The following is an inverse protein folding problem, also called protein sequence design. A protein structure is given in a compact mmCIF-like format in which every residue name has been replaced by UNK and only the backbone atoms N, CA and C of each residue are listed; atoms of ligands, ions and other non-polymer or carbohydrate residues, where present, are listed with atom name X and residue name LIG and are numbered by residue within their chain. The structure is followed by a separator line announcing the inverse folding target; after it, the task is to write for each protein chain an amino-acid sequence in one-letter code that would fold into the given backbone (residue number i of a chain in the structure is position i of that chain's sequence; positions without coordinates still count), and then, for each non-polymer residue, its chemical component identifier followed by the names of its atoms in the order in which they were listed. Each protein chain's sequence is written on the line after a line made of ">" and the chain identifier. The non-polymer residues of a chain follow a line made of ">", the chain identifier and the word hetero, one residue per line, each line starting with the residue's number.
data_IF_444033642076
#
_entry.id   IF_444033642076
#
_cell.length_a   1.000
_cell.length_b   1.000
_cell.length_c   1.000
_cell.angle_alpha   90.00
_cell.angle_beta   90.00
_cell.angle_gamma   90.00
#
_symmetry.space_group_name_H-M   'P 1'
#
loop_
_entity.id
_entity.type
_entity.pdbx_description
1 polymer ?
#
# COMPACT_ATOMS: atom_id res chain seq x y z
N UNK A 1 -28.65 0.27 -2.82
CA UNK A 1 -28.56 1.06 -1.64
C UNK A 1 -29.48 2.46 -1.42
N UNK A 2 -30.28 2.56 -2.48
CA UNK A 2 -31.47 3.92 -2.28
C UNK A 2 -30.72 4.91 -1.55
N UNK A 3 -29.19 5.61 -1.89
CA UNK A 3 -29.09 6.66 -0.66
C UNK A 3 -28.66 8.05 -2.34
N UNK A 4 -29.05 8.97 -1.93
CA UNK A 4 -29.24 9.85 -3.00
C UNK A 4 -27.44 10.47 -3.69
N UNK A 5 -27.66 10.95 -4.44
CA UNK A 5 -25.96 11.57 -4.69
C UNK A 5 -25.45 12.23 -3.99
N UNK A 6 -26.27 13.12 -3.75
CA UNK A 6 -26.04 14.46 -3.21
C UNK A 6 -25.47 14.09 -1.47
N UNK A 7 -26.45 13.03 -0.74
CA UNK A 7 -25.79 12.52 0.08
C UNK A 7 -24.86 11.73 0.25
N UNK A 8 -24.36 10.98 -0.69
CA UNK A 8 -22.70 10.25 -0.70
C UNK A 8 -21.26 11.06 -1.30
N UNK A 9 -22.01 12.73 -1.91
CA UNK A 9 -21.09 13.56 -1.73
C UNK A 9 -20.29 14.21 -0.05
N UNK A 10 -21.31 14.40 0.49
CA UNK A 10 -21.46 15.35 1.75
C UNK A 10 -20.31 14.48 2.87
N UNK A 11 -20.00 15.12 3.47
CA UNK A 11 -19.09 14.72 4.75
C UNK A 11 -19.62 13.87 5.65
N UNK A 12 -19.11 12.77 5.98
CA UNK A 12 -19.85 12.04 6.82
C UNK A 12 -20.29 12.53 8.16
N UNK A 13 -19.30 13.52 8.25
CA UNK A 13 -19.50 14.32 10.34
C UNK A 13 -20.92 15.17 9.39
N UNK A 14 -21.33 15.74 8.87
CA UNK A 14 -22.47 16.13 8.20
C UNK A 14 -23.55 15.62 8.42
N UNK A 15 -23.62 14.71 7.96
CA UNK A 15 -25.04 13.74 7.85
C UNK A 15 -25.42 13.69 9.29
N UNK A 16 -27.15 13.30 9.37
CA UNK A 16 -27.71 13.42 10.26
C UNK A 16 -28.05 12.26 11.00
N UNK A 17 -27.55 12.19 12.30
CA UNK A 17 -27.50 10.56 13.28
C UNK A 17 -28.06 9.41 12.76
N UNK A 18 -29.67 9.48 12.40
CA UNK A 18 -30.41 8.71 12.00
C UNK A 18 -30.33 8.40 11.07
N UNK A 19 -29.78 9.01 9.88
CA UNK A 19 -29.04 8.54 8.69
C UNK A 19 -27.87 7.79 8.62
N UNK A 20 -27.20 8.44 9.37
CA UNK A 20 -25.76 7.21 9.62
C UNK A 20 -26.06 6.36 10.11
N UNK A 21 -26.79 5.94 10.88
CA UNK A 21 -27.41 4.48 11.33
C UNK A 21 -27.91 3.64 10.14
N UNK A 22 -28.57 4.02 9.51
CA UNK A 22 -28.95 3.75 8.54
C UNK A 22 -28.38 3.26 7.13
N UNK A 23 -27.39 4.42 6.82
CA UNK A 23 -26.57 3.97 6.22
C UNK A 23 -25.23 3.01 6.06
N UNK A 24 -25.07 2.90 7.50
CA UNK A 24 -24.12 1.71 8.32
C UNK A 24 -24.86 0.38 8.28
N UNK A 25 -25.98 0.02 8.35
CA UNK A 25 -26.90 -1.26 8.14
C UNK A 25 -27.38 -1.39 6.77
N UNK A 26 -27.08 -0.73 6.10
CA UNK A 26 -27.81 -1.08 4.87
C UNK A 26 -25.75 -1.83 3.81
N UNK A 27 -24.93 -0.49 4.56
CA UNK A 27 -23.22 -0.86 4.05
C UNK A 27 -23.09 -2.32 4.56
N UNK A 28 -23.53 -2.58 6.07
CA UNK A 28 -23.17 -4.04 6.57
C UNK A 28 -23.74 -5.30 5.69
N UNK A 29 -25.11 -5.00 5.43
CA UNK A 29 -25.98 -6.05 4.79
C UNK A 29 -25.60 -6.19 3.56
N UNK A 30 -25.06 -4.86 2.66
CA UNK A 30 -24.74 -5.01 0.67
C UNK A 30 -23.08 -4.99 1.08
N UNK A 31 -22.16 -4.80 1.87
CA UNK A 31 -20.50 -5.63 1.79
C UNK A 31 -20.74 -6.57 2.09
N UNK A 32 -21.26 -7.16 3.52
CA UNK A 32 -21.04 -8.63 4.07
C UNK A 32 -19.16 -8.74 4.51
N UNK A 33 -19.01 -7.46 5.02
CA UNK A 33 -17.48 -7.27 5.22
C UNK A 33 -17.70 -6.16 7.00
N UNK A 34 -17.91 -7.21 7.67
CA UNK A 34 -18.23 -6.30 8.82
C UNK A 34 -16.52 -6.79 9.70
N UNK A 35 -15.63 -6.14 10.14
CA UNK A 35 -14.82 -6.07 10.77
C UNK A 35 -15.11 -5.60 12.17
N UNK A 36 -14.37 -6.28 13.49
CA UNK A 36 -14.43 -5.77 14.80
C UNK A 36 -13.55 -5.19 14.90
N UNK A 37 -13.70 -3.94 15.26
CA UNK A 37 -12.45 -2.77 15.70
C UNK A 37 -12.91 -2.03 16.47
N UNK A 38 -12.16 -1.05 17.57
CA UNK A 38 -12.00 -0.01 18.70
C UNK A 38 -12.66 1.64 17.77
N UNK A 39 -12.80 2.23 18.47
CA UNK A 39 -13.57 3.80 18.41
C UNK A 39 -12.92 4.18 19.66
N UNK A 40 -12.30 5.40 18.89
CA UNK A 40 -11.77 6.49 20.40
C UNK A 40 -12.77 8.00 20.47
N UNK A 41 -13.72 8.51 21.56
CA UNK A 41 -14.50 9.57 21.14
C UNK A 41 -13.55 10.59 21.84
N UNK A 42 -13.43 11.55 21.29
CA UNK A 42 -12.47 12.56 21.30
C UNK A 42 -13.68 13.50 22.43
N UNK A 43 -13.68 13.50 23.31
CA UNK A 43 -14.48 14.69 23.93
C UNK A 43 -16.10 14.81 22.98
N UNK A 44 -16.76 15.87 22.86
CA UNK A 44 -17.87 16.37 21.98
C UNK A 44 -17.55 16.28 20.79
N UNK A 45 -16.45 16.57 20.21
CA UNK A 45 -16.09 16.11 18.49
C UNK A 45 -15.97 14.34 18.13
N UNK A 46 -16.13 14.27 16.54
CA UNK A 46 -16.41 13.09 16.13
C UNK A 46 -15.60 11.53 16.65
N UNK A 47 -15.70 10.73 16.33
CA UNK A 47 -15.72 9.38 16.60
C UNK A 47 -14.44 9.08 15.75
N UNK A 48 -13.08 8.55 16.54
CA UNK A 48 -12.04 8.00 15.79
C UNK A 48 -12.04 6.85 15.62
N UNK A 49 -11.71 5.93 14.24
CA UNK A 49 -11.61 4.39 14.56
C UNK A 49 -10.53 4.25 14.58
N UNK A 50 -9.74 3.08 15.62
CA UNK A 50 -7.74 2.93 16.08
C UNK A 50 -7.18 2.81 14.77
N UNK A 51 -7.92 2.05 13.18
CA UNK A 51 -7.14 1.47 12.33
C UNK A 51 -6.89 3.11 11.31
N UNK A 52 -7.89 3.81 11.27
CA UNK A 52 -6.83 4.96 10.48
C UNK A 52 -5.95 5.79 11.59
N UNK A 53 -6.02 5.98 12.31
CA UNK A 53 -4.86 6.87 13.24
C UNK A 53 -3.75 5.50 13.25
N UNK A 54 -3.76 4.51 13.17
CA UNK A 54 -2.61 3.72 12.73
C UNK A 54 -1.93 3.88 11.80
N UNK A 55 -3.14 3.89 10.38
CA UNK A 55 -2.70 4.35 9.09
C UNK A 55 -1.85 5.65 8.87
N UNK A 56 -2.83 6.83 9.42
CA UNK A 56 -2.05 7.98 9.86
C UNK A 56 -0.57 8.30 10.00
N UNK A 57 -0.69 7.38 11.24
CA UNK A 57 0.87 7.40 12.16
C UNK A 57 2.01 6.63 11.32
N UNK A 58 1.41 5.61 10.69
CA UNK A 58 2.06 4.60 9.99
C UNK A 58 2.65 5.51 8.73
N UNK A 59 1.84 6.76 8.10
CA UNK A 59 2.49 7.45 6.83
C UNK A 59 3.29 8.02 7.38
N UNK A 60 2.74 8.89 8.38
CA UNK A 60 3.69 9.89 9.13
C UNK A 60 4.89 9.45 9.27
N UNK A 61 5.42 8.40 9.91
CA UNK A 61 6.80 8.28 9.87
C UNK A 61 7.79 7.83 8.37
N UNK A 62 6.74 7.80 7.66
CA UNK A 62 7.56 7.55 6.23
C UNK A 62 7.74 8.64 5.88
N UNK A 63 6.64 9.21 5.36
CA UNK A 63 6.73 10.77 4.55
C UNK A 63 6.47 12.02 5.88
N UNK A 64 7.26 13.57 5.17
CA UNK A 64 7.89 13.43 4.33
C UNK A 64 9.40 13.04 4.27
N UNK A 65 9.99 12.76 3.29
CA UNK A 65 11.64 12.31 3.34
C UNK A 65 12.70 13.61 3.58
N UNK A 66 12.02 14.80 3.55
CA UNK A 66 12.83 15.87 3.66
C UNK A 66 13.07 16.34 5.09
N UNK A 67 12.87 15.18 6.16
CA UNK A 67 12.41 15.52 7.50
C UNK A 67 13.10 13.83 8.13
N UNK A 68 13.80 14.63 9.07
CA UNK A 68 14.86 13.83 9.90
C UNK A 68 14.04 12.54 10.30
N UNK A 69 14.50 11.53 10.31
CA UNK A 69 13.75 10.25 10.79
C UNK A 69 13.07 10.65 12.24
N UNK A 70 14.16 11.11 13.13
CA UNK A 70 13.71 10.87 14.52
C UNK A 70 12.40 12.27 14.69
N UNK A 71 12.42 13.38 14.14
CA UNK A 71 11.14 14.29 13.75
C UNK A 71 9.78 13.45 13.24
N UNK A 72 10.05 13.03 12.35
CA UNK A 72 9.11 12.17 11.41
C UNK A 72 8.19 11.46 12.66
N UNK A 73 9.48 10.85 13.62
CA UNK A 73 8.72 9.82 14.83
C UNK A 73 8.24 10.28 16.09
N UNK A 74 8.71 11.23 15.77
CA UNK A 74 7.77 12.25 17.18
C UNK A 74 6.65 12.93 16.61
N UNK A 75 6.59 13.24 14.98
CA UNK A 75 5.33 13.28 14.97
C UNK A 75 4.00 12.78 14.34
N UNK A 76 4.94 11.54 14.32
CA UNK A 76 3.80 10.25 14.43
C UNK A 76 3.43 10.11 16.05
N UNK A 77 3.97 10.12 16.95
CA UNK A 77 4.11 10.25 18.17
C UNK A 77 2.90 11.17 18.75
N UNK A 78 2.96 12.65 18.29
CA UNK A 78 2.07 13.01 17.98
C UNK A 78 0.74 13.17 18.01
N UNK A 79 0.54 12.68 16.63
CA UNK A 79 -0.69 11.93 16.28
C UNK A 79 -1.28 11.06 17.11
N UNK A 80 -0.65 10.31 17.70
CA UNK A 80 -1.18 8.81 18.55
C UNK A 80 -1.51 9.73 19.98
N UNK A 81 -0.71 10.42 20.56
CA UNK A 81 -0.91 11.48 22.02
C UNK A 81 -2.32 12.35 21.09
N UNK A 82 -2.37 12.95 20.59
CA UNK A 82 -3.12 13.42 20.35
C UNK A 82 -4.72 12.76 20.10
N UNK A 83 -4.53 11.47 19.86
CA UNK A 83 -6.15 10.38 20.01
C UNK A 83 -6.25 10.09 21.49
N UNK A 84 -5.42 9.50 22.50
CA UNK A 84 -5.45 9.80 23.90
C UNK A 84 -5.85 10.32 24.63
N UNK A 85 -4.75 11.54 24.50
CA UNK A 85 -4.76 12.54 26.47
C UNK A 85 -4.74 13.71 25.27
N UNK A 86 -5.11 13.94 24.21
CA UNK A 86 -5.03 15.23 23.62
C UNK A 86 -5.90 16.71 23.86
N UNK A 87 -5.70 17.52 24.36
CA UNK A 87 -6.61 18.95 24.50
C UNK A 87 -7.07 19.13 23.21
N UNK A 88 -8.18 20.03 22.99
CA UNK A 88 -9.13 20.36 21.95
C UNK A 88 -8.00 20.97 21.06
N UNK A 89 -7.02 21.42 21.24
CA UNK A 89 -6.10 22.13 19.96
C UNK A 89 -5.21 21.06 18.77
N UNK A 90 -5.26 20.21 19.77
CA UNK A 90 -4.28 18.82 18.91
C UNK A 90 -5.41 18.12 18.04
N UNK A 91 -6.82 18.43 17.79
CA UNK A 91 -7.51 17.95 17.19
C UNK A 91 -7.05 18.28 15.74
N UNK A 92 -6.50 19.67 15.29
CA UNK A 92 -6.24 20.01 14.10
C UNK A 92 -4.90 19.25 13.53
N UNK A 93 -4.27 18.94 14.18
CA UNK A 93 -2.93 17.54 13.88
C UNK A 93 -3.38 15.81 13.22
N UNK A 94 -5.25 16.07 13.58
CA UNK A 94 -6.08 14.90 13.47
C UNK A 94 -6.36 15.09 12.22
N UNK A 95 -7.08 16.01 11.93
CA UNK A 95 -7.53 16.67 10.79
C UNK A 95 -6.47 16.66 9.80
N UNK A 96 -5.29 17.75 10.05
CA UNK A 96 -4.14 18.04 8.63
C UNK A 96 -3.70 16.20 8.45
N UNK A 97 -3.29 15.20 9.37
CA UNK A 97 -3.13 13.91 9.44
C UNK A 97 -4.01 13.32 8.72
N UNK A 98 -5.30 12.76 8.91
CA UNK A 98 -5.79 12.40 7.85
C UNK A 98 -6.68 13.14 6.40
N UNK A 99 -6.74 14.52 6.60
CA UNK A 99 -7.57 15.15 5.30
C UNK A 99 -6.08 15.11 4.23
N UNK A 100 -5.02 15.87 4.90
CA UNK A 100 -3.95 16.35 4.07
C UNK A 100 -2.59 14.97 3.56
N UNK A 101 -2.93 14.45 4.79
CA UNK A 101 -1.50 13.22 4.70
C UNK A 101 -2.52 11.72 3.61
N UNK A 102 -3.42 11.41 4.93
CA UNK A 102 -3.57 10.06 4.40
C UNK A 102 -5.21 9.85 3.22
N UNK A 103 -5.41 10.83 3.08
CA UNK A 103 -6.84 10.96 1.87
C UNK A 103 -5.77 10.96 1.16
N UNK A 104 -5.00 12.12 1.19
CA UNK A 104 -4.13 12.21 -0.61
C UNK A 104 -3.70 11.13 -1.21
N UNK A 105 -3.03 10.58 0.04
CA UNK A 105 -1.96 9.26 -0.30
C UNK A 105 -3.13 8.09 -0.70
N UNK A 106 -4.19 7.84 -0.49
CA UNK A 106 -5.11 6.96 -0.61
C UNK A 106 -5.61 7.22 -2.36
N UNK A 107 -6.01 8.44 -2.57
CA UNK A 107 -6.45 9.25 -3.72
C UNK A 107 -5.25 8.52 -4.66
N UNK A 108 -3.98 9.00 -4.62
CA UNK A 108 -3.24 8.41 -5.81
C UNK A 108 -2.90 6.97 -5.60
N UNK A 109 -3.00 6.10 -4.52
CA UNK A 109 -3.06 5.13 -4.90
C UNK A 109 -4.27 4.25 -5.55
N UNK A 110 -5.96 5.32 -5.37
CA UNK A 110 -6.61 4.80 -6.22
C UNK A 110 -6.49 5.01 -7.87
N UNK A 111 -6.29 6.15 -8.03
CA UNK A 111 -5.83 6.95 -9.45
C UNK A 111 -4.08 5.81 -10.41
N UNK A 112 -3.55 5.54 -9.47
CA UNK A 112 -2.58 4.68 -10.05
C UNK A 112 -3.05 3.22 -10.40
N UNK A 113 -3.58 3.00 -9.59
CA UNK A 113 -4.32 1.19 -9.59
C UNK A 113 -5.25 1.06 -10.90
N UNK A 114 -6.40 2.25 -11.05
CA UNK A 114 -6.98 2.44 -11.99
C UNK A 114 -6.63 2.69 -13.47
N UNK A 115 -5.32 3.03 -13.35
CA UNK A 115 -4.17 3.43 -14.83
C UNK A 115 -3.84 2.14 -14.69
N UNK A 116 -3.21 1.48 -13.92
CA UNK A 116 -2.37 -0.04 -14.03
C UNK A 116 -3.52 -1.04 -14.62
N UNK A 117 -4.88 -1.12 -14.14
CA UNK A 117 -5.83 -1.87 -14.56
C UNK A 117 -6.13 -1.16 -16.57
N UNK A 118 -6.68 -0.19 -16.50
CA UNK A 118 -6.92 0.37 -17.66
C UNK A 118 -5.99 0.51 -18.61
N UNK A 119 -4.76 0.46 -18.53
CA UNK A 119 -3.95 0.13 -20.01
C UNK A 119 -3.27 -1.12 -19.39
N UNK A 120 -3.95 -2.36 -18.93
CA UNK A 120 -2.80 -3.57 -18.87
C UNK A 120 -1.89 -3.62 -18.50
N UNK A 121 -1.29 -2.84 -17.97
CA UNK A 121 0.48 -3.15 -17.13
C UNK A 121 0.75 -4.13 -16.41
N UNK A 122 -0.14 -5.33 -16.36
CA UNK A 122 0.10 -6.23 -15.67
C UNK A 122 0.24 -7.66 -16.75
N UNK A 123 1.23 -7.85 -16.58
CA UNK A 123 1.49 -9.31 -17.45
C UNK A 123 1.86 -10.59 -17.08
N UNK A 124 1.49 -11.74 -17.39
CA UNK A 124 1.62 -13.42 -16.41
C UNK A 124 2.88 -13.73 -17.03
N UNK A 125 3.75 -14.02 -16.17
CA UNK A 125 5.06 -14.51 -16.39
C UNK A 125 5.61 -16.24 -16.11
N UNK A 126 3.98 -16.79 -16.32
CA UNK A 126 4.15 -18.14 -15.75
C UNK A 126 3.99 -18.37 -14.35
N UNK A 127 4.77 -18.23 -13.42
CA UNK A 127 5.01 -18.47 -11.95
C UNK A 127 4.21 -17.03 -11.59
N UNK A 128 4.33 -15.66 -11.80
CA UNK A 128 3.53 -14.47 -11.21
C UNK A 128 3.21 -13.48 -12.23
N UNK A 129 2.92 -12.63 -11.73
CA UNK A 129 2.14 -11.56 -12.12
C UNK A 129 3.32 -10.32 -12.24
N UNK A 130 3.50 -9.59 -13.28
CA UNK A 130 4.44 -8.43 -12.95
C UNK A 130 3.37 -7.17 -13.54
N UNK A 131 3.77 -6.39 -12.98
CA UNK A 131 3.68 -4.77 -13.16
C UNK A 131 4.79 -3.76 -13.26
N UNK A 132 4.95 -3.51 -14.73
CA UNK A 132 6.28 -2.79 -14.66
C UNK A 132 5.29 -1.13 -14.85
N UNK A 133 5.46 -0.41 -14.20
CA UNK A 133 5.16 0.86 -14.93
C UNK A 133 6.23 1.20 -15.41
N UNK A 134 6.17 2.06 -16.73
CA UNK A 134 6.74 3.26 -17.11
C UNK A 134 7.01 4.65 -16.41
N UNK A 135 5.64 4.93 -15.64
CA UNK A 135 5.80 6.56 -15.12
C UNK A 135 6.44 6.48 -13.71
N UNK A 136 7.93 6.85 -13.77
CA UNK A 136 8.43 7.47 -12.34
C UNK A 136 7.75 7.96 -11.69
N UNK A 137 7.14 7.37 -10.38
CA UNK A 137 6.56 7.98 -9.08
C UNK A 137 7.45 9.02 -8.89
N UNK A 138 7.28 9.82 -8.02
CA UNK A 138 8.14 10.50 -6.79
C UNK A 138 8.84 9.67 -6.15
N UNK A 139 10.16 10.50 -5.97
CA UNK A 139 11.17 9.27 -5.11
C UNK A 139 10.88 9.50 -3.77
N UNK A 140 10.03 10.07 -2.68
CA UNK A 140 9.18 10.59 -1.63
C UNK A 140 8.11 9.20 -1.51
N UNK A 141 7.54 8.87 -2.57
CA UNK A 141 6.50 7.96 -2.70
C UNK A 141 6.86 6.20 -2.88
N UNK A 142 8.13 6.33 -3.69
CA UNK A 142 8.92 5.03 -4.15
C UNK A 142 10.09 4.37 -3.07
N UNK A 143 10.26 5.15 -1.95
CA UNK A 143 10.55 5.34 -0.85
C UNK A 143 9.58 4.69 0.47
N UNK A 144 8.45 5.07 0.38
CA UNK A 144 7.10 4.91 0.98
C UNK A 144 7.52 3.16 1.40
N UNK A 145 7.64 2.40 2.13
CA UNK A 145 7.18 1.12 2.29
C UNK A 145 5.69 0.98 2.34
N UNK A 146 4.78 1.82 3.18
CA UNK A 146 3.48 1.76 3.36
C UNK A 146 2.62 1.97 1.93
N UNK A 147 3.36 2.62 1.38
CA UNK A 147 2.92 3.11 0.19
C UNK A 147 3.09 1.87 -0.84
N UNK A 148 4.32 1.40 -1.02
CA UNK A 148 4.10 0.01 -1.73
C UNK A 148 3.01 -1.29 -1.88
N UNK A 149 3.73 -0.77 -0.64
CA UNK A 149 2.71 -2.53 -0.25
C UNK A 149 1.12 -1.82 0.07
N UNK A 150 0.93 -1.24 0.17
CA UNK A 150 -1.12 -0.47 0.07
C UNK A 150 -1.40 -0.62 -1.01
N UNK A 151 -0.35 -0.13 -2.11
CA UNK A 151 -0.45 0.02 -4.08
C UNK A 151 -0.93 -1.25 -3.74
N UNK A 152 0.50 -2.44 -3.93
CA UNK A 152 0.44 -3.20 -4.34
C UNK A 152 -0.69 -4.62 -4.07
N UNK A 153 -1.04 -4.90 -2.72
CA UNK A 153 -2.22 -5.20 -2.16
C UNK A 153 -3.22 -4.94 -2.73
N UNK A 154 -3.77 -3.62 -2.62
CA UNK A 154 -5.17 -3.25 -3.46
C UNK A 154 -4.80 -3.35 -5.03
N UNK A 155 -3.78 -3.31 -6.00
CA UNK A 155 -4.16 -3.80 -6.86
C UNK A 155 -3.70 -4.97 -7.41
N UNK A 156 -3.30 -6.19 -6.46
CA UNK A 156 -3.65 -7.54 -6.95
C UNK A 156 -5.19 -7.61 -6.67
N UNK A 157 -5.99 -7.23 -5.37
CA UNK A 157 -7.51 -7.42 -4.99
C UNK A 157 -8.42 -7.05 -6.37
N UNK A 158 -7.87 -5.60 -6.74
CA UNK A 158 -8.80 -5.37 -8.26
C UNK A 158 -8.39 -5.90 -9.42
N UNK A 159 -7.02 -6.35 -9.34
CA UNK A 159 -6.91 -7.15 -10.49
C UNK A 159 -7.48 -8.77 -10.48
N UNK A 160 -7.79 -9.47 -9.67
CA UNK A 160 -8.57 -10.57 -9.10
C UNK A 160 -9.75 -10.50 -9.45
N UNK A 161 -10.23 -9.43 -9.09
CA UNK A 161 -11.67 -8.90 -9.24
C UNK A 161 -12.50 -8.40 -10.61
N UNK A 162 -11.36 -8.27 -11.46
CA UNK A 162 -11.37 -8.17 -12.95
C UNK A 162 -11.46 -8.76 -13.78
N UNK A 163 -10.96 -10.13 -13.31
CA UNK A 163 -11.50 -11.79 -14.41
C UNK A 163 -10.84 -12.65 -13.22
N UNK A 164 -11.81 -13.83 -13.72
CA UNK A 164 -11.93 -15.18 -12.78
C UNK A 164 -10.49 -15.67 -13.06
N UNK A 165 -10.08 -16.52 -12.12
CA UNK A 165 -8.82 -17.13 -12.07
C UNK A 165 -7.41 -16.27 -11.91
N UNK A 166 -7.73 -15.04 -11.41
CA UNK A 166 -6.34 -14.39 -11.18
C UNK A 166 -5.85 -13.74 -9.74
N UNK A 167 -6.37 -14.92 -9.32
CA UNK A 167 -6.48 -15.00 -7.71
C UNK A 167 -4.91 -15.71 -7.03
N UNK A 168 -4.38 -16.42 -8.01
CA UNK A 168 -3.50 -17.86 -7.50
C UNK A 168 -2.10 -17.73 -7.65
N UNK A 169 -1.61 -16.59 -7.86
CA UNK A 169 -0.39 -16.02 -8.23
C UNK A 169 -0.23 -14.94 -7.48
N UNK A 170 1.61 -14.65 -7.01
CA UNK A 170 1.87 -14.10 -6.52
C UNK A 170 2.18 -12.39 -7.67
N UNK A 171 1.96 -11.23 -7.03
CA UNK A 171 2.28 -10.26 -7.68
C UNK A 171 3.42 -9.34 -6.96
N UNK A 172 4.18 -9.45 -8.06
CA UNK A 172 5.58 -8.43 -8.47
C UNK A 172 5.40 -7.06 -9.26
N UNK A 173 5.25 -5.52 -8.73
CA UNK A 173 5.42 -4.58 -9.16
C UNK A 173 6.81 -3.89 -9.40
N UNK A 174 7.32 -3.14 -10.08
CA UNK A 174 8.60 -1.99 -10.26
C UNK A 174 8.02 -1.22 -10.31
N UNK A 175 8.53 -0.20 -10.01
CA UNK A 175 8.25 1.68 -10.90
C UNK A 175 10.06 2.15 -10.60
N UNK A 176 9.74 2.62 -11.98
CA UNK A 176 11.59 3.28 -12.28
C UNK A 176 11.41 4.17 -10.89
N UNK A 177 12.34 5.14 -10.62
CA UNK A 177 13.07 5.67 -9.84
C UNK A 177 13.47 7.04 -10.37
N UNK A 178 13.04 8.33 -9.66
CA UNK A 178 13.41 9.20 -10.61
C UNK A 178 15.06 9.16 -11.19
N UNK A 179 15.47 9.53 -12.34
CA UNK A 179 17.23 9.82 -12.46
C UNK A 179 17.18 10.63 -11.48
N UNK A 180 18.98 10.25 -10.99
CA UNK A 180 19.69 11.50 -10.05
C UNK A 180 20.66 11.68 -10.93
N UNK A 181 21.72 12.64 -10.83
CA UNK A 181 23.10 12.68 -11.02
C UNK A 181 23.89 11.54 -11.20
N UNK A 182 23.48 11.50 -9.48
CA UNK A 182 24.72 10.12 -8.91
C UNK A 182 24.45 8.48 -10.25
N UNK A 183 23.05 8.54 -10.60
CA UNK A 183 22.79 7.29 -11.05
C UNK A 183 22.06 7.11 -12.57
N UNK A 184 22.61 7.53 -13.52
CA UNK A 184 22.77 7.90 -14.74
C UNK A 184 21.66 6.19 -15.09
N UNK A 185 21.87 5.56 -14.63
CA UNK A 185 21.44 4.21 -15.79
C UNK A 185 20.40 4.04 -15.19
N UNK A 186 19.28 4.42 -13.98
CA UNK A 186 18.21 3.96 -14.23
C UNK A 186 17.91 3.07 -12.75
N UNK A 187 17.33 3.32 -11.74
CA UNK A 187 17.04 2.35 -10.96
C UNK A 187 15.61 2.35 -10.28
N UNK A 188 15.37 1.13 -10.15
CA UNK A 188 13.78 0.70 -9.85
C UNK A 188 13.48 -0.04 -9.17
N UNK A 189 12.71 0.16 -8.25
CA UNK A 189 12.20 0.08 -6.49
C UNK A 189 11.43 -1.15 -7.33
N UNK A 190 11.47 -2.58 -6.35
CA UNK A 190 10.57 -3.61 -7.10
C UNK A 190 9.91 -4.65 -5.81
N UNK A 191 8.68 -4.47 -5.71
CA UNK A 191 7.92 -4.99 -4.07
C UNK A 191 7.45 -6.08 -4.76
N UNK A 192 6.76 -7.31 -4.02
CA UNK A 192 5.81 -8.34 -4.24
C UNK A 192 5.31 -8.71 -2.70
N UNK A 193 3.85 -9.53 -3.26
CA UNK A 193 3.26 -9.65 -2.78
C UNK A 193 2.44 -11.30 -2.88
N UNK A 194 2.66 -12.16 -1.46
CA UNK A 194 2.12 -13.79 -1.84
C UNK A 194 0.47 -13.60 -2.41
N UNK A 195 0.10 -14.27 -3.37
CA UNK A 195 -1.48 -14.19 -4.13
C UNK A 195 -2.62 -14.32 -2.93
N UNK A 196 -3.74 -14.04 -3.29
CA UNK A 196 -4.78 -13.82 -2.16
C UNK A 196 -5.55 -14.94 -1.83
N UNK A 197 -5.81 -16.38 -2.53
CA UNK A 197 -5.66 -17.45 -2.34
C UNK A 197 -4.93 -17.82 -1.02
N UNK A 198 -3.64 -17.64 -0.84
CA UNK A 198 -2.95 -17.98 0.49
C UNK A 198 -2.76 -17.21 1.59
N UNK A 199 -3.26 -15.75 1.25
CA UNK A 199 -3.48 -15.13 2.32
C UNK A 199 -5.43 -15.50 3.04
N UNK A 200 -6.04 -16.00 2.24
CA UNK A 200 -7.34 -16.70 2.88
C UNK A 200 -6.92 -18.36 3.67
N UNK A 201 -6.34 -18.84 2.85
CA UNK A 201 -6.02 -20.22 3.85
C UNK A 201 -5.00 -20.39 4.82
N UNK A 202 -3.92 -19.65 4.88
CA UNK A 202 -2.59 -19.60 6.16
C UNK A 202 -2.49 -18.46 6.73
N UNK A 203 -3.55 -19.03 8.01
CA UNK A 203 -3.31 -17.83 9.27
C UNK A 203 -2.22 -17.42 9.38
N UNK A 204 -0.98 -18.02 9.03
CA UNK A 204 0.39 -17.92 9.30
C UNK A 204 0.89 -16.25 8.52
N UNK A 205 0.21 -15.67 7.49
CA UNK A 205 0.59 -14.65 6.61
C UNK A 205 2.48 -14.78 6.16
N UNK A 206 2.52 -15.58 6.02
CA UNK A 206 4.01 -15.77 5.61
C UNK A 206 4.29 -15.90 4.29
N UNK A 207 5.47 -14.50 4.28
CA UNK A 207 5.66 -14.64 2.84
C UNK A 207 7.28 -14.81 2.22
N UNK A 208 6.98 -15.72 1.01
CA UNK A 208 8.22 -16.45 0.58
C UNK A 208 9.26 -15.27 -0.55
N UNK A 209 8.25 -14.05 -0.68
CA UNK A 209 9.14 -13.07 -1.27
C UNK A 209 10.34 -12.60 -1.28
N UNK A 210 10.39 -12.50 -0.48
CA UNK A 210 11.62 -11.52 -0.12
C UNK A 210 12.59 -12.66 0.26
N UNK A 211 12.66 -14.26 0.50
CA UNK A 211 13.38 -14.99 0.20
C UNK A 211 13.86 -15.50 -1.37
N UNK A 212 12.79 -15.54 -1.67
CA UNK A 212 12.78 -15.66 -3.34
C UNK A 212 13.90 -14.36 -3.84
N UNK A 213 13.76 -13.20 -3.85
CA UNK A 213 14.05 -12.55 -4.34
C UNK A 213 15.91 -12.09 -3.43
N UNK A 214 15.97 -12.28 -2.57
CA UNK A 214 17.55 -12.84 -1.90
C UNK A 214 18.42 -14.10 -2.83
N UNK A 215 17.65 -14.55 -2.87
CA UNK A 215 18.25 -15.74 -3.68
C UNK A 215 18.21 -15.57 -4.71
N UNK A 216 17.58 -15.02 -5.82
CA UNK A 216 17.76 -14.46 -7.05
C UNK A 216 19.23 -13.46 -7.33
N UNK A 217 18.89 -12.93 -6.49
CA UNK A 217 20.16 -11.75 -6.35
C UNK A 217 21.44 -12.38 -6.38
N UNK A 218 21.82 -13.68 -4.71
CA UNK A 218 22.65 -14.36 -4.55
C UNK A 218 23.40 -15.38 -5.69
N UNK A 219 22.55 -15.93 -6.72
CA UNK A 219 23.05 -16.77 -7.93
C UNK A 219 23.79 -16.09 -8.65
N UNK A 220 24.06 -14.55 -8.78
CA UNK A 220 24.71 -13.61 -10.00
C UNK A 220 25.96 -13.03 -9.32
N UNK A 221 27.24 -13.08 -9.52
CA UNK A 221 28.23 -12.12 -9.36
C UNK A 221 28.11 -10.48 -9.52
N UNK A 222 27.22 -10.61 -10.39
CA UNK A 222 27.32 -9.12 -11.17
C UNK A 222 26.10 -8.32 -11.06
N UNK A 223 25.17 -8.22 -10.30
CA UNK A 223 23.92 -8.22 -10.64
C UNK A 223 24.09 -6.47 -9.41
N UNK A 224 23.87 -5.53 -9.71
CA UNK A 224 23.61 -4.44 -8.77
C UNK A 224 21.82 -4.49 -7.97
N UNK A 225 22.05 -4.96 -7.13
CA UNK A 225 20.55 -5.13 -6.54
C UNK A 225 21.20 -4.74 -4.58
N UNK A 226 20.11 -3.88 -4.48
CA UNK A 226 20.02 -3.10 -3.12
C UNK A 226 19.01 -3.43 -2.10
N UNK A 227 19.12 -4.40 -1.18
CA UNK A 227 18.48 -4.84 0.11
C UNK A 227 18.44 -3.24 1.20
N UNK A 228 18.09 -2.32 1.05
CA UNK A 228 18.22 -1.51 1.78
C UNK A 228 16.75 -1.11 3.05
N UNK A 229 16.13 -1.97 2.40
CA UNK A 229 14.74 -2.07 3.51
C UNK A 229 14.67 -3.55 4.32
N UNK A 230 13.99 -2.97 5.72
CA UNK A 230 14.06 -3.80 6.05
C UNK A 230 13.07 -5.22 5.88
N UNK A 231 12.35 -4.62 5.01
CA UNK A 231 11.22 -5.88 4.56
C UNK A 231 11.92 -6.18 3.47
N UNK A 232 12.49 -7.30 2.94
CA UNK A 232 13.29 -7.79 2.11
C UNK A 232 12.48 -8.62 0.41
N UNK A 233 10.93 -8.15 0.90
CA UNK A 233 10.07 -8.09 0.47
C UNK A 233 10.38 -6.62 -0.78
N UNK A 234 10.88 -5.77 -0.46
CA UNK A 234 11.05 -4.30 -1.33
C UNK A 234 12.91 -4.55 -1.81
N UNK A 235 13.33 -4.34 -3.26
CA UNK A 235 14.35 -3.90 -3.26
C UNK A 235 14.61 -2.90 -4.17
N UNK A 236 15.72 -2.84 -4.45
CA UNK A 236 16.13 -1.73 -5.22
C UNK A 236 17.17 -2.33 -6.16
N UNK A 237 16.90 -2.30 -7.95
CA UNK A 237 17.95 -2.84 -8.47
C UNK A 237 17.69 -1.81 -9.93
N UNK A 238 19.65 -2.20 -10.34
CA UNK A 238 19.51 -1.26 -11.64
C UNK A 238 18.29 -1.61 -12.71
N UNK A 239 18.43 -0.46 -14.04
CA UNK A 239 17.56 -1.09 -14.59
C UNK A 239 18.30 -2.22 -15.82
N UNK A 240 19.00 -2.44 -16.15
CA UNK A 240 20.32 -3.26 -16.75
C UNK A 240 20.11 -4.53 -16.14
N UNK A 241 19.60 -4.94 -15.24
CA UNK A 241 19.97 -6.47 -14.19
C UNK A 241 18.15 -6.94 -14.59
N UNK A 242 17.13 -5.77 -14.63
CA UNK A 242 15.93 -6.31 -14.65
C UNK A 242 15.41 -7.71 -14.95
N UNK A 243 15.72 -8.07 -16.61
CA UNK A 243 15.57 -8.53 -16.88
C UNK A 243 15.91 -10.24 -16.28
N UNK A 244 17.21 -10.20 -16.21
CA UNK A 244 17.53 -11.36 -15.77
C UNK A 244 17.15 -11.44 -14.68
N UNK A 245 17.13 -10.65 -13.62
CA UNK A 245 16.52 -11.01 -12.03
C UNK A 245 15.25 -11.26 -12.31
N UNK A 246 14.35 -11.26 -13.63
CA UNK A 246 13.14 -12.11 -13.37
C UNK A 246 12.84 -13.03 -13.88
N UNK A 247 13.96 -13.15 -14.91
CA UNK A 247 14.17 -14.82 -15.73
C UNK A 247 14.55 -15.57 -14.26
N UNK A 248 15.48 -15.51 -14.05
CA UNK A 248 15.89 -16.59 -12.50
C UNK A 248 14.75 -16.50 -10.95
N UNK A 249 14.33 -15.54 -10.87
CA UNK A 249 12.92 -15.21 -9.66
C UNK A 249 12.01 -16.16 -10.97
N UNK A 250 11.65 -16.12 -11.97
CA UNK A 250 10.29 -17.08 -12.49
C UNK A 250 11.04 -18.39 -12.18
N UNK A 251 12.17 -18.52 -12.37
CA UNK A 251 12.63 -20.57 -12.20
C UNK A 251 12.57 -21.01 -10.51
N UNK A 252 12.91 -19.80 -9.97
CA UNK A 252 12.62 -20.60 -8.31
C UNK A 252 11.51 -20.09 -7.79
N UNK A 253 10.62 -19.45 -8.31
CA UNK A 253 8.73 -19.64 -8.21
C UNK A 253 8.95 -21.48 -8.21
N UNK A 254 8.75 -21.18 -9.82
CA UNK A 254 8.16 -22.42 -10.44
C UNK A 254 9.00 -23.89 -9.55
N UNK A 255 9.94 -23.90 -9.31
CA UNK A 255 10.83 -24.89 -8.57
C UNK A 255 10.29 -24.80 -7.21
N UNK A 256 9.39 -23.79 -6.46
CA UNK A 256 9.21 -24.23 -5.58
C UNK A 256 7.84 -24.34 -5.12
N UNK A 257 6.82 -24.29 -6.29
CA UNK A 257 5.81 -25.22 -6.31
C UNK A 257 4.71 -24.16 -5.77
N UNK A 258 5.04 -22.91 -6.53
CA UNK A 258 3.51 -22.01 -6.39
C UNK A 258 2.90 -21.84 -7.80
#
# INVERSE_FOLDING_TARGET
>A
MGITLHETSRKFESIESKQKKELVEILDKEMGIGFASFTVHLGYSGQVNAADIARAAALRIESPHNVEPMDRFQAALRIIRAAISGPKDQQVILVDAFERSYQKMLKMIWHLVGTAINQSEIVSTGAFYLMSSQRAISAEVAESRHFLLNFTHFLLKAFACSKRGRSGKPLIVTFPLPQSEKQPDGWHVVTGIMPLATAFEDNTFKSIIGRAFERAAKDQQNMQISFDSFDNSIITMRATDRARFFDKLQSILETSGI
#
